data_IF_010845647438
#
_entry.id   IF_010845647438
#
_cell.length_a   1.000
_cell.length_b   1.000
_cell.length_c   1.000
_cell.angle_alpha   90.00
_cell.angle_beta   90.00
_cell.angle_gamma   90.00
#
_symmetry.space_group_name_H-M   'P 1'
#
loop_
_entity.id
_entity.type
_entity.pdbx_description
1 polymer ?
#
# COMPACT_ATOMS: atom_id res chain seq x y z
N UNK A 1 55.67 64.96 -59.02
CA UNK A 1 55.43 64.08 -58.40
C UNK A 1 53.83 63.29 -58.20
N UNK A 2 53.20 62.35 -58.79
CA UNK A 2 51.77 62.22 -58.21
C UNK A 2 51.66 61.25 -56.79
N UNK A 3 50.51 61.91 -55.99
CA UNK A 3 50.50 61.01 -54.87
C UNK A 3 49.69 59.81 -55.52
N UNK A 4 50.28 58.37 -55.00
CA UNK A 4 49.07 57.21 -55.49
C UNK A 4 48.23 57.16 -54.19
N UNK A 5 46.94 57.20 -54.49
CA UNK A 5 45.82 56.87 -53.64
C UNK A 5 45.81 55.42 -53.38
N UNK A 6 46.14 54.90 -52.66
CA UNK A 6 46.28 53.59 -52.34
C UNK A 6 45.02 53.10 -51.31
N UNK A 7 44.11 53.23 -52.35
CA UNK A 7 42.55 52.44 -52.19
C UNK A 7 42.56 51.04 -51.67
N UNK A 8 42.91 50.85 -50.37
CA UNK A 8 42.64 48.95 -49.64
C UNK A 8 41.23 48.54 -49.64
N UNK A 9 41.04 48.32 -50.72
CA UNK A 9 40.43 46.93 -51.19
C UNK A 9 39.99 46.24 -50.59
N UNK A 10 39.29 45.85 -49.63
CA UNK A 10 39.01 44.91 -48.40
C UNK A 10 38.55 44.08 -49.40
N UNK A 11 39.02 42.47 -49.70
CA UNK A 11 37.92 41.86 -49.91
C UNK A 11 36.88 41.33 -49.60
N UNK A 12 35.71 42.39 -50.26
CA UNK A 12 33.79 41.83 -49.84
C UNK A 12 33.80 40.31 -49.92
N UNK A 13 34.43 39.81 -50.76
CA UNK A 13 33.72 38.01 -51.59
C UNK A 13 33.79 37.56 -49.78
N UNK A 14 35.08 37.59 -49.08
CA UNK A 14 34.96 36.57 -47.92
C UNK A 14 34.15 36.68 -46.79
N UNK A 15 34.03 37.96 -46.94
CA UNK A 15 33.06 38.26 -45.59
C UNK A 15 31.38 38.02 -46.17
N UNK A 16 31.44 37.85 -47.38
CA UNK A 16 29.90 37.42 -47.69
C UNK A 16 29.81 36.25 -47.32
N UNK A 17 30.65 35.15 -47.99
CA UNK A 17 31.05 33.61 -48.20
C UNK A 17 30.75 33.56 -46.49
N UNK A 18 31.61 33.74 -45.42
CA UNK A 18 31.61 33.97 -44.33
C UNK A 18 29.86 33.86 -43.89
N UNK A 19 29.63 35.30 -44.21
CA UNK A 19 28.02 35.32 -43.70
C UNK A 19 26.57 34.88 -44.04
N UNK A 20 27.64 34.21 -45.39
CA UNK A 20 26.36 32.76 -45.93
C UNK A 20 26.55 31.41 -45.12
N UNK A 21 27.72 31.11 -44.75
CA UNK A 21 27.98 29.81 -43.80
C UNK A 21 27.44 30.17 -42.50
N UNK A 22 27.56 31.24 -41.97
CA UNK A 22 26.98 31.71 -40.27
C UNK A 22 25.73 31.23 -40.59
N UNK A 23 24.94 32.16 -41.72
CA UNK A 23 23.24 31.86 -42.09
C UNK A 23 22.91 30.19 -41.91
N UNK A 24 23.54 29.98 -42.94
CA UNK A 24 23.21 28.56 -43.38
C UNK A 24 23.64 27.76 -41.69
N UNK A 25 24.30 27.48 -41.05
CA UNK A 25 24.25 27.33 -39.73
C UNK A 25 23.11 27.47 -38.84
N UNK A 26 22.86 28.50 -38.70
CA UNK A 26 21.74 29.19 -38.02
C UNK A 26 20.35 28.35 -38.61
N UNK A 27 20.44 28.60 -39.40
CA UNK A 27 19.42 27.75 -40.37
C UNK A 27 18.77 26.31 -39.95
N UNK A 28 20.23 25.89 -39.91
CA UNK A 28 20.34 23.92 -39.49
C UNK A 28 19.99 24.22 -38.04
N UNK A 29 20.63 24.66 -37.27
CA UNK A 29 20.42 24.70 -35.81
C UNK A 29 19.13 25.20 -35.74
N UNK A 30 18.26 26.08 -36.12
CA UNK A 30 17.22 26.18 -36.10
C UNK A 30 16.23 25.07 -36.29
N UNK A 31 16.67 24.81 -37.27
CA UNK A 31 15.36 23.56 -37.98
C UNK A 31 15.89 22.43 -37.23
N UNK A 32 16.95 21.82 -36.78
CA UNK A 32 17.45 20.78 -35.96
C UNK A 32 16.29 20.62 -34.48
N UNK A 33 16.54 22.20 -33.97
CA UNK A 33 15.63 22.61 -32.61
C UNK A 33 14.26 21.88 -32.79
N UNK A 34 13.85 22.69 -34.00
CA UNK A 34 12.09 22.21 -34.13
C UNK A 34 11.95 21.31 -34.56
N UNK A 35 12.68 20.50 -35.20
CA UNK A 35 12.77 18.70 -35.39
C UNK A 35 12.76 18.09 -34.05
N UNK A 36 14.05 18.27 -33.17
CA UNK A 36 13.79 17.06 -32.53
C UNK A 36 13.29 17.56 -30.90
N UNK A 37 12.93 18.87 -30.67
CA UNK A 37 12.63 19.50 -29.34
C UNK A 37 11.11 19.22 -28.93
N UNK A 38 10.67 18.86 -29.97
CA UNK A 38 9.15 17.82 -29.44
C UNK A 38 9.31 16.49 -28.56
N UNK A 39 8.41 16.25 -27.37
CA UNK A 39 8.65 15.32 -26.24
C UNK A 39 7.09 15.40 -26.03
N UNK A 40 6.91 13.85 -25.79
CA UNK A 40 5.40 13.40 -25.62
C UNK A 40 5.36 12.86 -24.06
N UNK A 41 5.06 13.26 -23.16
CA UNK A 41 4.52 13.29 -22.12
C UNK A 41 3.08 12.39 -21.64
N UNK A 42 3.66 10.96 -21.08
CA UNK A 42 1.92 9.93 -20.69
C UNK A 42 0.79 10.61 -20.28
N UNK A 43 -0.40 10.30 -20.06
CA UNK A 43 -1.33 10.63 -19.58
C UNK A 43 -1.44 10.51 -18.06
N UNK A 44 -0.59 9.50 -17.64
CA UNK A 44 -0.60 9.02 -15.96
C UNK A 44 0.62 10.22 -15.56
N UNK A 45 1.02 10.75 -15.82
CA UNK A 45 2.21 11.70 -15.40
C UNK A 45 2.38 13.16 -16.32
N UNK A 46 3.38 13.38 -15.40
CA UNK A 46 3.81 14.71 -15.74
C UNK A 46 4.80 14.98 -15.67
N UNK A 47 5.35 16.37 -16.56
CA UNK A 47 6.33 16.51 -16.72
C UNK A 47 7.55 17.73 -16.44
N UNK A 48 8.44 17.80 -15.47
CA UNK A 48 9.00 18.48 -14.68
C UNK A 48 10.05 19.69 -15.65
N UNK A 49 10.21 20.35 -16.34
CA UNK A 49 11.29 20.66 -17.11
C UNK A 49 11.94 21.63 -16.16
N UNK A 50 13.21 21.17 -16.41
CA UNK A 50 14.87 22.29 -15.99
C UNK A 50 15.29 23.13 -17.04
N UNK A 51 15.57 24.08 -16.71
CA UNK A 51 16.53 24.51 -18.04
C UNK A 51 17.68 24.93 -17.07
N UNK A 52 18.59 24.39 -17.98
CA UNK A 52 20.06 24.67 -17.52
C UNK A 52 20.64 24.41 -16.11
N UNK A 53 19.28 22.93 -15.73
CA UNK A 53 19.90 22.36 -14.05
C UNK A 53 18.68 22.66 -13.22
N UNK A 54 18.48 24.04 -13.37
CA UNK A 54 17.08 25.23 -12.70
C UNK A 54 15.84 25.08 -13.19
N UNK A 55 14.97 24.24 -12.05
CA UNK A 55 13.06 24.27 -12.10
C UNK A 55 12.98 25.61 -13.03
N UNK A 56 11.98 24.92 -13.89
CA UNK A 56 11.35 26.29 -14.75
C UNK A 56 9.87 26.46 -14.80
N UNK A 57 9.59 24.86 -14.92
CA UNK A 57 7.89 24.62 -14.85
C UNK A 57 7.91 22.97 -15.32
N UNK A 58 6.16 23.65 -14.52
CA UNK A 58 5.54 21.66 -14.79
C UNK A 58 4.78 22.11 -16.11
N UNK A 59 4.87 20.41 -17.08
CA UNK A 59 4.10 20.65 -18.24
C UNK A 59 2.99 19.37 -18.23
N UNK A 60 1.65 19.96 -18.16
CA UNK A 60 0.99 18.77 -18.23
C UNK A 60 0.89 17.61 -19.24
N UNK A 61 0.18 16.05 -19.09
CA UNK A 61 0.15 15.42 -20.38
C UNK A 61 0.25 15.70 -21.86
N UNK A 62 0.46 15.43 -22.62
CA UNK A 62 0.44 15.83 -24.55
C UNK A 62 1.74 16.40 -24.85
N UNK A 63 1.49 16.35 -26.07
CA UNK A 63 3.00 17.02 -26.38
C UNK A 63 3.39 18.45 -26.07
N UNK A 64 5.03 18.72 -25.69
CA UNK A 64 5.44 19.84 -24.98
C UNK A 64 6.73 20.11 -26.42
N UNK A 65 7.10 21.05 -25.97
CA UNK A 65 8.58 21.60 -26.62
C UNK A 65 8.88 21.74 -25.81
N UNK A 66 10.41 21.52 -25.40
CA UNK A 66 11.93 21.54 -25.14
C UNK A 66 13.09 21.88 -25.97
N UNK A 67 13.76 22.71 -25.73
CA UNK A 67 15.08 23.20 -26.50
C UNK A 67 15.77 22.32 -26.20
N UNK A 68 16.53 21.47 -27.13
CA UNK A 68 17.52 20.35 -27.36
C UNK A 68 18.80 21.27 -26.44
N UNK A 69 19.20 20.58 -25.73
CA UNK A 69 20.55 20.71 -24.75
C UNK A 69 20.34 21.45 -23.36
N UNK A 70 19.17 22.49 -24.04
CA UNK A 70 18.67 23.93 -22.80
C UNK A 70 18.09 22.84 -21.74
N UNK A 71 16.51 22.41 -22.47
CA UNK A 71 16.01 21.75 -21.84
C UNK A 71 15.78 20.51 -21.19
N UNK A 72 15.58 20.05 -19.95
CA UNK A 72 15.53 18.51 -19.83
C UNK A 72 14.09 18.50 -19.20
N UNK A 73 13.32 17.28 -19.65
CA UNK A 73 12.53 17.02 -18.78
C UNK A 73 12.14 15.53 -18.19
N UNK A 74 12.00 15.54 -17.13
CA UNK A 74 11.28 14.22 -16.32
C UNK A 74 10.78 14.32 -16.00
N UNK A 75 9.90 13.03 -16.23
CA UNK A 75 8.54 12.25 -16.43
C UNK A 75 8.43 11.46 -14.67
N UNK A 76 7.25 12.21 -14.13
CA UNK A 76 6.96 11.82 -13.15
C UNK A 76 5.62 11.65 -12.92
N UNK A 77 5.32 9.69 -12.41
CA UNK A 77 4.08 9.20 -12.73
C UNK A 77 3.21 10.24 -11.40
N UNK A 78 2.00 10.77 -11.41
CA UNK A 78 1.81 11.46 -10.48
C UNK A 78 0.38 10.87 -10.37
N UNK A 79 -0.54 10.17 -11.34
CA UNK A 79 -1.97 9.53 -11.38
C UNK A 79 -1.39 7.80 -11.17
N UNK A 80 -0.04 7.37 -10.73
CA UNK A 80 -0.36 6.17 -10.70
C UNK A 80 -0.22 5.60 -9.06
N UNK A 81 -0.83 4.76 -8.79
CA UNK A 81 -0.29 4.26 -7.14
C UNK A 81 0.83 3.52 -7.56
N UNK A 82 2.32 3.91 -6.51
CA UNK A 82 3.06 3.10 -6.78
C UNK A 82 3.05 2.38 -5.47
N UNK A 83 4.09 0.80 -5.30
CA UNK A 83 3.96 0.67 -4.60
C UNK A 83 5.61 0.00 -3.63
N UNK A 84 5.95 0.57 -2.92
CA UNK A 84 7.25 -0.70 -1.35
C UNK A 84 6.46 -1.36 -1.40
N UNK A 85 7.69 -2.89 -1.43
CA UNK A 85 6.94 -3.97 -0.82
C UNK A 85 8.64 -4.44 0.06
N UNK A 86 8.43 -4.84 0.98
CA UNK A 86 8.94 -4.85 2.56
C UNK A 86 8.91 -6.60 3.16
N UNK A 87 10.13 -6.98 2.82
CA UNK A 87 10.10 -8.56 3.23
C UNK A 87 9.80 -9.80 2.09
N UNK A 88 9.72 -9.13 1.07
CA UNK A 88 8.81 -9.99 -0.53
C UNK A 88 9.25 -9.07 -1.85
N UNK A 89 9.00 -9.66 -2.67
CA UNK A 89 9.34 -9.13 -3.58
C UNK A 89 8.63 -9.94 -5.13
N UNK A 90 8.14 -9.08 -5.43
CA UNK A 90 7.22 -9.34 -6.75
C UNK A 90 8.04 -9.27 -8.35
N UNK A 91 7.71 -10.97 -8.89
CA UNK A 91 8.68 -11.04 -9.75
C UNK A 91 8.17 -9.93 -10.95
N UNK A 92 9.09 -9.33 -11.68
CA UNK A 92 8.67 -8.14 -12.49
C UNK A 92 7.97 -6.83 -11.95
N UNK A 93 8.64 -6.49 -10.63
CA UNK A 93 8.54 -5.22 -10.45
C UNK A 93 9.46 -4.34 -10.67
N UNK A 94 9.09 -3.25 -11.11
CA UNK A 94 9.61 -1.47 -11.48
C UNK A 94 10.53 -0.80 -10.99
N UNK A 95 10.67 -1.31 -9.83
CA UNK A 95 10.92 -0.49 -8.67
C UNK A 95 12.55 -0.77 -8.85
N UNK A 96 13.43 0.03 -8.98
CA UNK A 96 14.89 -0.74 -8.57
C UNK A 96 15.51 -0.87 -7.15
N UNK A 97 14.74 -0.15 -6.08
CA UNK A 97 15.30 -0.61 -4.63
C UNK A 97 14.33 -1.75 -4.49
N UNK A 98 13.58 -2.64 -4.98
CA UNK A 98 12.74 -4.08 -4.83
C UNK A 98 13.38 -5.23 -4.94
N UNK A 99 15.03 -5.03 -6.05
CA UNK A 99 15.51 -6.10 -5.93
C UNK A 99 16.65 -7.16 -5.46
N UNK A 100 17.12 -6.14 -4.73
CA UNK A 100 18.59 -6.36 -3.86
C UNK A 100 18.59 -6.26 -2.47
N UNK A 101 17.15 -6.32 -1.43
CA UNK A 101 17.81 -7.09 -0.48
C UNK A 101 17.29 -8.14 0.09
N UNK A 102 18.08 -8.88 0.46
CA UNK A 102 17.36 -10.39 1.44
C UNK A 102 16.01 -10.18 1.68
N UNK A 103 15.09 -10.70 1.46
CA UNK A 103 13.60 -10.81 2.26
C UNK A 103 13.66 -10.80 3.54
N UNK A 104 14.77 -11.43 4.36
CA UNK A 104 14.69 -11.59 5.62
C UNK A 104 15.09 -10.95 6.73
N UNK A 105 16.36 -9.83 6.45
CA UNK A 105 16.56 -9.13 7.28
C UNK A 105 15.66 -7.63 7.84
N UNK A 106 14.85 -7.53 6.65
CA UNK A 106 13.84 -6.04 6.69
C UNK A 106 12.50 -6.69 7.34
N UNK A 107 11.89 -7.67 7.19
CA UNK A 107 10.81 -8.53 7.77
C UNK A 107 10.77 -9.07 8.91
N UNK A 108 11.95 -9.16 9.81
CA UNK A 108 12.60 -9.56 11.23
C UNK A 108 12.50 -8.53 12.18
N UNK A 109 11.16 -8.68 12.74
CA UNK A 109 10.62 -7.71 14.02
C UNK A 109 10.36 -8.28 15.22
N UNK A 110 10.85 -7.23 16.33
CA UNK A 110 10.58 -7.57 17.88
C UNK A 110 9.35 -6.77 18.48
N UNK A 111 8.46 -7.13 18.62
CA UNK A 111 7.49 -6.91 19.46
C UNK A 111 7.29 -6.37 21.05
N UNK A 112 6.84 -5.87 21.05
CA UNK A 112 6.97 -5.11 22.69
C UNK A 112 6.76 -6.45 24.02
N UNK A 113 6.19 -7.53 23.72
CA UNK A 113 6.82 -8.51 24.51
C UNK A 113 8.21 -9.20 24.41
N UNK A 114 8.60 -8.67 23.79
CA UNK A 114 10.23 -9.31 23.30
C UNK A 114 10.53 -10.47 22.37
N UNK A 115 9.08 -10.89 21.74
CA UNK A 115 8.93 -11.96 20.89
C UNK A 115 9.41 -11.27 19.59
N UNK A 116 9.43 -12.72 18.47
CA UNK A 116 10.07 -12.06 17.10
C UNK A 116 9.14 -12.69 16.36
N UNK A 117 8.65 -11.56 15.32
CA UNK A 117 7.74 -12.10 13.84
C UNK A 117 8.37 -11.71 12.98
N UNK A 118 7.91 -12.50 11.99
CA UNK A 118 8.29 -12.15 10.16
C UNK A 118 7.02 -11.00 9.70
N UNK A 119 7.22 -9.73 9.86
CA UNK A 119 5.57 -8.74 9.63
C UNK A 119 6.29 -8.54 7.52
N UNK A 120 6.22 -8.71 6.64
CA UNK A 120 6.06 -8.55 5.66
C UNK A 120 4.68 -7.42 5.02
N UNK A 121 5.02 -6.37 4.38
CA UNK A 121 4.13 -5.30 4.18
C UNK A 121 4.35 -5.09 2.84
N UNK A 122 3.18 -3.92 2.85
CA UNK A 122 3.19 -3.15 1.39
C UNK A 122 2.86 -1.57 1.86
N UNK A 123 3.82 -0.67 1.13
CA UNK A 123 2.76 0.99 1.51
C UNK A 123 2.35 1.04 0.05
N UNK A 124 1.11 1.54 -0.42
CA UNK A 124 1.01 2.59 -1.73
C UNK A 124 1.01 3.59 -1.56
N UNK A 125 1.80 4.12 -2.35
CA UNK A 125 2.01 5.61 -2.40
C UNK A 125 1.54 6.58 -3.57
N UNK A 126 1.42 7.91 -3.86
CA UNK A 126 1.24 8.44 -5.12
C UNK A 126 2.24 9.87 -4.68
N UNK A 127 2.55 10.50 -5.83
CA UNK A 127 3.24 11.64 -6.20
C UNK A 127 2.71 12.60 -6.13
N UNK A 128 2.41 13.54 -5.13
CA UNK A 128 1.43 15.06 -5.35
C UNK A 128 2.26 16.09 -5.89
N UNK A 129 3.37 15.96 -5.38
CA UNK A 129 4.02 17.62 -5.60
C UNK A 129 5.16 17.18 -6.36
N UNK A 130 5.23 16.94 -7.64
CA UNK A 130 6.51 16.22 -8.82
C UNK A 130 7.92 17.10 -7.97
N UNK A 131 7.52 18.68 -8.04
CA UNK A 131 8.44 19.59 -7.55
C UNK A 131 9.56 19.64 -6.33
N UNK A 132 8.55 18.72 -5.55
CA UNK A 132 9.36 18.91 -4.18
C UNK A 132 9.83 17.53 -3.98
N UNK A 133 8.87 16.19 -5.05
CA UNK A 133 9.46 15.00 -5.27
C UNK A 133 10.77 14.89 -5.55
N UNK A 134 11.37 15.74 -6.64
CA UNK A 134 12.57 15.80 -7.14
C UNK A 134 14.02 16.48 -6.89
N UNK A 135 13.48 17.83 -6.04
CA UNK A 135 14.12 18.61 -5.31
C UNK A 135 14.35 18.75 -3.89
N UNK A 136 13.08 18.22 -3.23
CA UNK A 136 12.71 18.50 -1.79
C UNK A 136 14.37 17.13 -1.04
N UNK A 137 14.28 15.85 -1.56
CA UNK A 137 15.06 15.08 -1.41
C UNK A 137 16.03 14.74 -2.30
N UNK A 138 17.11 13.84 -1.59
CA UNK A 138 18.31 13.77 -2.63
C UNK A 138 17.65 12.09 -3.20
N UNK A 139 17.25 11.53 -2.44
CA UNK A 139 16.25 10.01 -3.01
C UNK A 139 15.30 10.04 -1.81
N UNK A 140 13.89 10.36 -2.86
CA UNK A 140 13.04 10.07 -1.88
C UNK A 140 12.05 8.62 -1.88
N UNK A 141 12.10 8.32 -2.67
CA UNK A 141 12.41 6.59 -2.11
C UNK A 141 12.60 5.60 -0.98
N UNK A 142 14.17 6.43 -1.00
CA UNK A 142 14.82 5.44 -0.38
C UNK A 142 14.48 6.02 1.30
N UNK A 143 14.43 7.48 1.40
CA UNK A 143 13.98 8.03 2.30
C UNK A 143 12.50 7.84 2.99
N UNK A 144 11.47 7.16 1.80
CA UNK A 144 10.54 6.64 2.20
C UNK A 144 10.57 5.22 2.87
N UNK A 145 11.18 4.68 2.01
CA UNK A 145 11.61 3.15 2.39
C UNK A 145 12.08 2.92 3.92
N UNK A 146 13.29 4.24 4.06
CA UNK A 146 14.08 4.26 6.05
C UNK A 146 12.75 4.77 6.39
N UNK A 147 11.81 5.32 6.41
CA UNK A 147 10.99 5.99 7.44
C UNK A 147 9.65 5.00 7.24
N UNK A 148 9.20 4.20 6.19
CA UNK A 148 8.26 3.19 6.78
C UNK A 148 8.87 1.90 7.48
N UNK A 149 9.98 1.90 7.37
CA UNK A 149 11.11 0.24 8.25
C UNK A 149 11.09 1.12 9.92
N UNK A 150 11.29 2.43 9.86
CA UNK A 150 11.25 2.81 11.05
C UNK A 150 10.24 2.63 12.11
N UNK A 151 9.32 3.90 11.18
CA UNK A 151 8.00 3.54 11.57
C UNK A 151 7.03 2.09 11.84
N UNK A 152 7.57 1.07 10.89
CA UNK A 152 7.14 -0.03 11.46
C UNK A 152 7.52 -0.68 12.88
N UNK A 153 8.55 -0.92 13.00
CA UNK A 153 9.10 -1.03 13.84
C UNK A 153 9.06 -0.27 15.40
N UNK A 154 8.51 0.80 15.33
CA UNK A 154 7.91 1.78 16.02
C UNK A 154 6.43 1.35 16.87
N UNK A 155 5.69 1.19 15.57
CA UNK A 155 4.38 0.44 16.19
C UNK A 155 4.04 -1.19 16.15
N UNK A 156 5.15 -1.93 15.93
CA UNK A 156 5.20 -2.88 16.68
C UNK A 156 5.94 -3.46 18.01
N UNK A 157 7.23 -2.46 18.27
CA UNK A 157 6.94 -2.31 18.96
C UNK A 157 6.87 -2.18 20.68
N UNK A 158 5.39 -1.76 20.24
CA UNK A 158 4.34 -1.41 21.41
C UNK A 158 3.67 -2.19 21.28
N UNK A 159 3.26 -3.37 20.97
CA UNK A 159 2.47 -4.38 20.56
C UNK A 159 2.90 -5.68 20.83
N UNK A 160 2.19 -6.42 21.37
CA UNK A 160 2.37 -7.86 21.70
C UNK A 160 2.27 -8.91 20.55
N UNK A 161 3.12 -9.91 20.46
CA UNK A 161 3.39 -10.89 19.26
C UNK A 161 1.40 -11.34 18.82
N UNK A 162 0.97 -11.81 19.97
CA UNK A 162 -0.82 -12.04 19.68
C UNK A 162 -1.18 -11.00 18.64
N UNK A 163 -1.05 -10.10 19.28
CA UNK A 163 -1.66 -8.81 18.46
C UNK A 163 -1.51 -8.25 17.53
N UNK A 164 -0.24 -8.74 16.67
CA UNK A 164 0.60 -8.29 16.10
C UNK A 164 -0.03 -9.91 14.82
N UNK A 165 -0.08 -11.06 15.26
CA UNK A 165 -0.18 -12.32 14.35
C UNK A 165 -1.75 -12.45 14.16
N UNK A 166 -2.89 -11.49 15.18
CA UNK A 166 -4.42 -11.85 14.62
C UNK A 166 -5.21 -10.73 14.23
N UNK A 167 -5.61 -10.28 16.15
CA UNK A 167 -6.54 -8.84 15.90
C UNK A 167 -6.18 -7.47 15.68
N UNK A 168 -5.40 -7.64 15.92
CA UNK A 168 -4.43 -6.07 15.94
C UNK A 168 -3.97 -5.16 14.44
N UNK A 169 -3.97 -6.21 13.29
CA UNK A 169 -3.52 -5.88 11.95
C UNK A 169 -4.09 -4.68 11.53
N UNK A 170 -5.72 -4.24 11.86
CA UNK A 170 -6.24 -3.07 11.03
C UNK A 170 -5.68 -1.86 12.32
N UNK A 171 -5.46 -1.81 13.18
CA UNK A 171 -4.76 -0.69 14.09
C UNK A 171 -3.16 -0.71 13.76
N UNK A 172 -2.12 -1.43 13.42
CA UNK A 172 -1.23 -1.28 12.83
C UNK A 172 -1.06 -0.71 11.97
N UNK A 173 -1.88 -1.32 11.21
CA UNK A 173 -2.02 -0.47 9.28
C UNK A 173 -2.09 1.42 9.26
N UNK A 174 -3.41 1.45 10.38
CA UNK A 174 -3.48 2.73 10.51
C UNK A 174 -3.12 3.70 11.28
N UNK A 175 -2.15 2.86 12.40
CA UNK A 175 -1.35 3.79 13.18
C UNK A 175 -0.13 3.82 12.37
N UNK A 176 0.23 2.73 11.61
CA UNK A 176 1.79 3.55 10.65
C UNK A 176 1.41 4.19 9.71
N UNK A 177 -0.15 3.87 8.90
CA UNK A 177 -0.50 4.87 7.99
C UNK A 177 -0.25 6.45 8.42
N UNK A 178 -1.00 6.82 9.65
CA UNK A 178 -0.86 7.94 9.78
C UNK A 178 0.46 8.75 10.62
N UNK A 179 0.93 7.57 11.29
CA UNK A 179 2.73 8.05 11.44
C UNK A 179 3.64 8.33 10.40
N UNK A 180 3.34 7.74 9.33
CA UNK A 180 4.15 7.57 8.08
C UNK A 180 3.71 9.07 7.38
N UNK A 181 2.22 9.21 7.25
CA UNK A 181 2.17 10.62 6.55
C UNK A 181 2.44 11.56 7.59
N UNK A 182 2.40 12.10 8.39
CA UNK A 182 2.72 12.43 8.96
C UNK A 182 4.53 13.44 8.87
N UNK A 183 5.64 12.13 8.86
CA UNK A 183 6.85 12.33 8.52
C UNK A 183 6.83 12.03 7.46
N UNK A 184 6.24 11.92 6.83
CA UNK A 184 6.47 12.57 4.96
C UNK A 184 5.82 14.27 4.47
N UNK A 185 5.07 14.44 5.14
CA UNK A 185 4.64 15.69 5.67
C UNK A 185 5.96 16.48 6.38
N UNK A 186 6.45 16.15 7.45
CA UNK A 186 7.29 16.88 7.76
C UNK A 186 8.77 17.00 6.87
N UNK A 187 9.34 15.97 5.95
CA UNK A 187 10.33 15.85 5.56
C UNK A 187 9.76 16.08 3.90
N UNK A 188 8.74 17.01 3.94
CA UNK A 188 8.60 17.59 2.42
C UNK A 188 8.88 16.79 1.24
N UNK A 189 8.78 15.26 1.25
CA UNK A 189 9.19 14.54 0.38
C UNK A 189 8.54 14.92 -0.90
N UNK A 190 6.82 15.64 -1.13
CA UNK A 190 5.58 15.93 -2.39
C UNK A 190 4.91 13.75 -2.58
N UNK A 191 4.72 12.74 -1.60
CA UNK A 191 4.96 12.19 -1.71
C UNK A 191 3.41 12.23 -0.67
N UNK A 192 2.06 11.26 -0.60
CA UNK A 192 1.18 11.09 -0.21
C UNK A 192 0.85 9.73 -0.16
N UNK A 193 0.92 9.04 1.22
CA UNK A 193 0.38 7.66 1.47
C UNK A 193 -1.06 7.61 1.61
N UNK A 194 -1.08 6.39 0.88
CA UNK A 194 -2.45 6.01 0.39
C UNK A 194 -3.34 4.94 1.31
N UNK A 195 -2.18 3.71 1.40
CA UNK A 195 -2.32 2.67 1.99
C UNK A 195 -0.96 1.81 2.62
N UNK A 196 -1.18 1.22 4.23
CA UNK A 196 -0.13 0.37 4.08
C UNK A 196 -0.99 -0.64 4.69
N UNK A 197 -0.63 -1.82 4.44
CA UNK A 197 -1.18 -3.01 4.41
C UNK A 197 -0.17 -4.31 4.50
N UNK A 198 -0.09 -4.73 5.57
CA UNK A 198 0.53 -5.89 6.42
C UNK A 198 -0.02 -7.48 5.52
N UNK A 199 0.96 -8.23 5.36
CA UNK A 199 0.93 -9.52 4.24
C UNK A 199 0.84 -10.17 5.45
N UNK A 200 1.32 -12.02 5.16
CA UNK A 200 0.92 -12.97 5.98
C UNK A 200 2.44 -13.01 7.09
N UNK A 201 1.53 -12.01 8.07
CA UNK A 201 2.90 -12.12 9.67
C UNK A 201 2.36 -13.66 9.73
N UNK A 202 3.85 -13.53 10.32
CA UNK A 202 4.48 -15.15 10.68
C UNK A 202 5.26 -15.12 12.02
N UNK A 203 5.09 -16.57 12.59
CA UNK A 203 6.70 -16.28 13.67
C UNK A 203 7.47 -16.95 12.82
N UNK A 204 9.12 -16.85 13.28
CA UNK A 204 10.14 -17.28 12.70
C UNK A 204 10.10 -18.96 12.40
N UNK A 205 10.42 -19.66 11.21
CA UNK A 205 10.21 -20.89 11.56
C UNK A 205 10.48 -21.88 12.41
N UNK A 206 11.50 -21.54 13.38
CA UNK A 206 12.64 -22.11 13.92
C UNK A 206 11.20 -22.66 15.10
N UNK A 207 10.05 -21.42 15.76
CA UNK A 207 8.83 -21.88 16.36
C UNK A 207 7.55 -22.00 15.85
N UNK A 208 7.91 -22.03 14.57
CA UNK A 208 6.37 -22.16 13.98
C UNK A 208 5.50 -23.05 14.23
N UNK A 209 6.30 -24.50 14.31
CA UNK A 209 5.49 -25.78 15.11
C UNK A 209 4.84 -25.52 15.93
N UNK A 210 5.63 -25.02 17.29
CA UNK A 210 4.96 -25.05 18.41
C UNK A 210 4.19 -23.97 18.94
N UNK A 211 3.86 -23.03 17.79
CA UNK A 211 2.77 -21.82 17.47
C UNK A 211 1.23 -22.74 16.29
N UNK A 212 2.05 -23.81 16.21
CA UNK A 212 0.62 -24.23 15.40
C UNK A 212 -0.09 -25.23 16.70
N UNK A 213 1.00 -25.72 17.20
CA UNK A 213 0.27 -27.23 18.68
C UNK A 213 -0.41 -26.17 19.37
N UNK A 214 0.24 -25.41 20.01
CA UNK A 214 -0.82 -24.50 20.78
C UNK A 214 -2.17 -23.64 20.17
N UNK A 215 -2.07 -23.24 18.95
CA UNK A 215 -3.56 -22.80 17.82
C UNK A 215 -4.51 -23.92 18.16
N UNK A 216 -3.89 -25.52 17.86
CA UNK A 216 -4.25 -26.62 17.41
C UNK A 216 -5.13 -26.85 18.99
N UNK A 217 -4.46 -26.71 20.02
CA UNK A 217 -4.77 -27.19 21.55
C UNK A 217 -5.95 -25.86 22.09
N UNK A 218 -6.11 -25.14 21.37
CA UNK A 218 -7.11 -24.07 21.74
C UNK A 218 -7.99 -24.43 20.59
N UNK A 219 -8.29 -24.68 19.38
CA UNK A 219 -9.01 -25.01 18.92
C UNK A 219 -9.73 -26.25 19.55
N UNK A 220 -8.91 -27.63 19.85
CA UNK A 220 -9.64 -28.58 20.58
C UNK A 220 -9.96 -28.77 21.48
N UNK A 221 -9.91 -27.51 22.42
CA UNK A 221 -10.96 -26.93 23.81
C UNK A 221 -12.05 -26.56 23.26
N UNK A 222 -12.11 -25.47 22.28
CA UNK A 222 -13.31 -25.11 22.03
C UNK A 222 -14.02 -25.78 21.54
N UNK A 223 -13.32 -26.56 20.87
CA UNK A 223 -14.44 -27.55 20.03
C UNK A 223 -15.39 -28.85 20.99
N UNK A 224 -14.20 -28.89 21.97
CA UNK A 224 -14.64 -30.00 23.20
C UNK A 224 -15.94 -29.18 24.33
N UNK A 225 -15.36 -27.83 24.12
CA UNK A 225 -16.69 -27.04 24.94
C UNK A 225 -17.89 -26.75 24.02
N UNK A 226 -17.71 -26.61 22.91
CA UNK A 226 -18.89 -26.36 21.98
C UNK A 226 -19.77 -27.76 21.81
N UNK A 227 -19.25 -28.99 21.85
CA UNK A 227 -19.78 -30.44 21.76
C UNK A 227 -20.40 -30.48 23.12
N UNK A 228 -19.42 -30.14 24.17
CA UNK A 228 -20.17 -30.22 25.56
C UNK A 228 -21.63 -29.62 25.63
N UNK A 229 -21.84 -27.98 25.20
CA UNK A 229 -22.85 -27.53 25.11
C UNK A 229 -23.91 -28.04 24.23
N UNK A 230 -23.77 -28.19 22.47
CA UNK A 230 -24.24 -28.95 21.87
C UNK A 230 -25.25 -30.25 23.13
N UNK A 231 -24.20 -31.44 23.12
CA UNK A 231 -25.61 -32.13 24.34
C UNK A 231 -26.04 -31.80 25.05
N UNK A 232 -25.36 -30.48 25.78
CA UNK A 232 -26.47 -30.09 27.34
C UNK A 232 -27.66 -29.46 26.33
N UNK A 233 -27.85 -28.62 25.48
CA UNK A 233 -28.64 -27.92 24.81
C UNK A 233 -29.85 -29.00 24.40
N UNK A 234 -29.05 -30.31 23.84
CA UNK A 234 -30.22 -30.85 23.62
C UNK A 234 -30.76 -32.15 24.63
N UNK A 235 -29.73 -32.38 25.59
CA UNK A 235 -30.69 -33.33 26.61
C UNK A 235 -31.19 -32.58 27.57
N UNK A 236 -31.34 -31.75 27.90
CA UNK A 236 -31.85 -30.66 28.86
C UNK A 236 -32.94 -30.15 28.64
N UNK A 237 -33.48 -29.93 27.48
CA UNK A 237 -34.82 -29.94 26.84
C UNK A 237 -35.48 -30.63 26.59
N UNK A 238 -34.85 -32.06 26.28
CA UNK A 238 -35.98 -33.36 25.51
C UNK A 238 -35.97 -33.49 26.85
N UNK A 239 -35.35 -33.58 28.21
CA UNK A 239 -35.69 -34.40 29.34
C UNK A 239 -37.15 -33.59 29.77
N UNK A 240 -36.86 -32.29 29.82
CA UNK A 240 -37.81 -31.34 30.52
C UNK A 240 -39.13 -31.56 29.72
N UNK A 241 -39.15 -31.83 28.21
CA UNK A 241 -40.32 -31.58 28.05
C UNK A 241 -40.69 -33.27 28.48
N UNK A 242 -40.08 -34.32 28.37
CA UNK A 242 -40.99 -35.92 28.23
C UNK A 242 -41.06 -35.70 30.17
N UNK A 243 -40.61 -34.97 30.78
CA UNK A 243 -40.78 -34.60 31.76
C UNK A 243 -42.54 -34.03 32.24
N UNK A 244 -42.67 -32.72 31.21
CA UNK A 244 -43.89 -32.25 31.18
C UNK A 244 -45.08 -33.02 30.39
N UNK A 245 -44.84 -34.05 29.43
CA UNK A 245 -45.50 -34.73 28.63
C UNK A 245 -46.16 -35.93 29.69
N UNK A 246 -45.50 -36.30 30.49
CA UNK A 246 -45.59 -37.39 31.59
C UNK A 246 -46.67 -36.50 32.28
N UNK A 247 -46.18 -35.48 32.81
CA UNK A 247 -47.08 -34.75 33.87
C UNK A 247 -48.83 -34.41 33.26
N UNK A 248 -48.43 -33.86 31.53
CA UNK A 248 -49.83 -33.79 31.15
C UNK A 248 -50.25 -35.02 30.93
N UNK A 249 -49.83 -36.46 30.37
CA UNK A 249 -50.67 -37.29 30.44
C UNK A 249 -51.19 -37.97 31.53
N UNK A 250 -50.80 -37.83 32.90
CA UNK A 250 -50.85 -38.22 34.06
C UNK A 250 -52.24 -37.47 34.37
N UNK A 251 -52.69 -35.77 34.01
CA UNK A 251 -53.29 -35.04 34.45
C UNK A 251 -55.13 -35.53 33.37
N UNK A 252 -54.49 -35.51 31.98
CA UNK A 252 -55.24 -35.99 30.90
C UNK A 252 -56.20 -37.24 31.50
N UNK A 253 -55.38 -38.28 32.10
CA UNK A 253 -55.80 -39.36 32.75
C UNK A 253 -56.78 -39.28 34.06
N UNK A 254 -56.47 -38.64 35.21
CA UNK A 254 -57.37 -38.74 35.91
C UNK A 254 -58.49 -37.66 35.33
N UNK A 255 -58.74 -36.48 34.63
CA UNK A 255 -59.61 -36.29 34.22
C UNK A 255 -60.66 -37.04 33.58
N UNK A 256 -59.93 -37.71 33.14
CA UNK A 256 -60.79 -39.11 32.26
C UNK A 256 -61.45 -39.44 32.87
N UNK A 257 -60.81 -40.38 34.42
CA UNK A 257 -61.84 -41.27 35.11
C UNK A 257 -62.17 -40.25 35.70
N UNK A 258 -62.37 -39.26 36.36
CA UNK A 258 -63.14 -38.15 37.10
C UNK A 258 -64.42 -38.32 35.86
N UNK A 259 -64.22 -37.87 34.98
CA UNK A 259 -65.39 -37.18 33.50
C UNK A 259 -66.39 -38.83 33.45
N UNK A 260 -65.29 -40.45 33.24
CA UNK A 260 -66.16 -42.14 32.94
C UNK A 260 -67.18 -41.57 34.58
N UNK A 261 -66.82 -42.11 35.42
CA UNK A 261 -67.11 -42.10 37.00
C UNK A 261 -68.11 -40.82 37.18
N UNK A 262 -68.52 -39.94 36.41
CA UNK A 262 -69.72 -38.66 36.52
C UNK A 262 -70.70 -38.96 35.62
N UNK A 263 -70.19 -39.95 34.56
CA UNK A 263 -71.26 -40.25 33.54
C UNK A 263 -71.23 -41.32 34.28
N UNK A 264 -71.08 -42.29 34.42
CA UNK A 264 -71.80 -43.67 34.78
C UNK A 264 -72.56 -43.17 36.13
N UNK A 265 -72.31 -42.33 37.12
CA UNK A 265 -73.01 -42.03 38.31
C UNK A 265 -74.37 -41.16 38.02
N UNK A 266 -74.46 -40.53 36.85
CA UNK A 266 -75.40 -39.68 35.82
C UNK A 266 -76.60 -40.77 35.30
N UNK A 267 -75.67 -41.79 34.33
CA UNK A 267 -76.94 -42.66 34.32
C UNK A 267 -77.68 -43.83 35.01
N UNK A 268 -76.92 -44.09 36.54
CA UNK A 268 -77.79 -44.28 38.04
C UNK A 268 -78.84 -43.41 38.07
N UNK A 269 -78.64 -42.40 38.03
CA UNK A 269 -79.70 -41.08 38.49
C UNK A 269 -80.99 -41.13 37.65
N UNK A 270 -80.72 -41.56 36.34
CA UNK A 270 -82.02 -41.44 35.06
C UNK A 270 -82.80 -43.19 35.27
#
# INVERSE_FOLDING_TARGET
>A
MPRQDVAEHLPIKPLRLLLGVVACVGIAITLFTLLFGFRTIPANSVGVKTRFGAYHDIVNPGLTYAIPYVDEIQIVPTQRLLKLEFGFSTPGATNIYQGDVEPQETETMITGDLNTALVPWVVQYRITDPKVYLFGAREPEKTLRDLSESVMREVIGDRTVDEVLTIGRHDIETSTLKRLAELCSQYDLGIQIQQVQLSSVRPPPAVQAAFNDVNQAQQEKQTAINQAWAVYNDAVPNARGQAKEREKQAEAYAFRRVNEAKGEAQKFSL
#
